data_IF_323661255820
#
_entry.id   IF_323661255820
#
_cell.length_a   1.000
_cell.length_b   1.000
_cell.length_c   1.000
_cell.angle_alpha   90.00
_cell.angle_beta   90.00
_cell.angle_gamma   90.00
#
_symmetry.space_group_name_H-M   'P 1'
#
loop_
_entity.id
_entity.type
_entity.pdbx_description
1 polymer ?
#
# COMPACT_ATOMS: atom_id res chain seq x y z
N UNK A 1 19.54 13.19 1.59
CA UNK A 1 18.57 12.65 2.29
C UNK A 1 17.88 11.75 1.50
N UNK A 2 16.95 10.65 2.67
CA UNK A 2 15.70 10.21 1.74
C UNK A 2 14.46 10.76 1.41
N UNK A 3 14.25 10.64 0.23
CA UNK A 3 13.19 11.49 -0.43
C UNK A 3 11.66 10.49 -0.01
N UNK A 4 11.15 11.13 0.79
CA UNK A 4 9.78 10.72 1.47
C UNK A 4 8.77 11.40 1.17
N UNK A 5 7.29 10.67 0.98
CA UNK A 5 6.30 10.96 1.26
C UNK A 5 5.68 11.40 2.70
N UNK A 6 4.96 12.45 3.10
CA UNK A 6 4.59 12.67 3.89
C UNK A 6 3.23 12.44 3.95
N UNK A 7 2.50 12.08 5.56
CA UNK A 7 1.32 11.89 5.54
C UNK A 7 0.68 12.90 7.27
N UNK A 8 -0.55 13.60 7.05
CA UNK A 8 -0.46 14.84 8.13
C UNK A 8 -2.28 14.42 8.11
N UNK A 9 -2.81 14.78 9.45
CA UNK A 9 -3.92 15.19 9.88
C UNK A 9 -3.83 16.62 10.10
N UNK A 10 -4.88 17.29 9.27
CA UNK A 10 -5.38 18.86 9.51
C UNK A 10 -6.25 19.35 10.04
N UNK A 11 -6.72 20.44 10.94
CA UNK A 11 -7.97 21.09 11.29
C UNK A 11 -8.56 22.19 10.09
N UNK A 12 -7.76 21.60 9.05
CA UNK A 12 -8.21 22.86 7.72
C UNK A 12 -7.19 22.08 6.29
N UNK A 13 -8.23 22.29 4.91
CA UNK A 13 -7.05 22.27 4.08
C UNK A 13 -6.49 23.84 3.42
N UNK A 14 -5.35 24.09 3.62
CA UNK A 14 -4.24 24.86 2.97
C UNK A 14 -4.79 25.13 1.79
N UNK A 15 -4.91 26.73 1.26
CA UNK A 15 -5.07 27.23 0.24
C UNK A 15 -3.92 28.36 -0.25
N UNK A 16 -2.79 28.40 0.96
CA UNK A 16 -1.33 28.95 0.86
C UNK A 16 -0.66 28.59 1.66
N UNK A 17 1.16 28.27 1.13
CA UNK A 17 2.16 28.34 2.16
C UNK A 17 1.65 28.89 3.72
N UNK A 18 1.58 30.29 3.52
CA UNK A 18 0.72 30.92 4.81
C UNK A 18 -0.47 30.39 5.62
N UNK A 19 -1.53 29.70 5.11
CA UNK A 19 -2.35 29.26 5.37
C UNK A 19 -2.47 28.05 6.12
N UNK A 20 -1.42 28.21 7.74
CA UNK A 20 -1.45 27.02 8.42
C UNK A 20 -2.71 26.76 9.20
N UNK A 21 -2.84 25.32 9.59
CA UNK A 21 -3.91 25.38 10.21
C UNK A 21 -3.43 25.41 11.56
N UNK A 22 -4.67 25.43 12.41
CA UNK A 22 -4.44 25.55 14.03
C UNK A 22 -4.11 24.21 14.63
N UNK A 23 -4.36 23.31 14.27
CA UNK A 23 -4.40 21.55 14.59
C UNK A 23 -3.19 21.06 13.33
N UNK A 24 -2.45 20.41 13.59
CA UNK A 24 -1.66 19.32 12.74
C UNK A 24 -1.14 18.42 13.44
N UNK A 25 -1.41 17.10 13.07
CA UNK A 25 -0.43 16.10 13.69
C UNK A 25 0.48 15.01 12.58
N UNK A 26 1.45 14.62 13.07
CA UNK A 26 2.14 13.84 11.76
C UNK A 26 1.46 12.53 12.37
N UNK A 27 1.44 11.64 10.31
CA UNK A 27 0.68 10.21 10.82
C UNK A 27 1.88 9.34 10.38
N UNK A 28 2.36 9.51 9.50
CA UNK A 28 3.39 8.74 8.66
C UNK A 28 4.25 9.36 7.73
N UNK A 29 5.28 8.94 7.46
CA UNK A 29 6.16 8.67 6.10
C UNK A 29 7.09 7.77 5.52
N UNK A 30 6.60 7.93 4.34
CA UNK A 30 7.53 7.11 3.59
C UNK A 30 8.42 6.99 2.67
N UNK A 31 9.90 6.41 2.51
CA UNK A 31 10.96 6.57 1.76
C UNK A 31 10.35 6.14 0.12
N UNK A 32 10.88 6.96 -0.88
CA UNK A 32 10.89 6.86 -2.44
C UNK A 32 9.69 6.01 -2.77
N UNK A 33 8.43 6.19 -2.35
CA UNK A 33 7.41 5.67 -2.88
C UNK A 33 5.89 6.44 -2.08
N UNK A 34 4.77 6.30 -2.44
CA UNK A 34 3.30 6.32 -1.80
C UNK A 34 2.51 4.88 -1.48
N UNK A 35 2.58 4.60 0.26
CA UNK A 35 2.43 3.14 0.33
C UNK A 35 0.53 3.28 0.36
N UNK A 36 0.03 2.07 -0.26
CA UNK A 36 -1.43 1.63 -0.44
C UNK A 36 -1.84 2.55 0.49
N UNK A 37 -2.01 2.26 2.13
CA UNK A 37 -2.88 2.79 3.07
C UNK A 37 -3.36 4.24 2.92
N UNK A 38 -1.83 4.95 2.34
CA UNK A 38 -2.07 6.74 2.50
C UNK A 38 -3.14 7.04 1.00
N UNK A 39 -3.32 6.10 0.15
CA UNK A 39 -3.68 6.34 -1.09
C UNK A 39 -5.10 5.54 -1.05
N UNK A 40 -5.09 4.89 -0.05
CA UNK A 40 -6.84 4.47 0.50
C UNK A 40 -7.56 6.04 1.54
N UNK A 41 -6.88 6.09 2.52
CA UNK A 41 -7.15 7.13 3.22
C UNK A 41 -7.09 8.90 2.62
N UNK A 42 -6.77 9.38 1.95
CA UNK A 42 -6.87 10.20 0.60
C UNK A 42 -8.14 9.72 -0.75
N UNK A 43 -8.63 8.71 -0.64
CA UNK A 43 -9.19 7.96 -1.97
C UNK A 43 -10.38 8.16 -2.41
N UNK A 44 -11.27 9.32 -1.46
CA UNK A 44 -12.54 9.56 -0.92
C UNK A 44 -12.85 11.08 -1.64
N UNK A 45 -11.96 11.98 -1.56
CA UNK A 45 -12.43 13.01 -2.05
C UNK A 45 -10.80 14.06 -2.36
N UNK A 46 -9.75 13.32 -3.12
CA UNK A 46 -8.27 13.63 -2.99
C UNK A 46 -8.48 15.17 -4.14
N UNK A 47 -7.76 15.85 -3.49
CA UNK A 47 -7.96 17.50 -4.22
C UNK A 47 -6.45 18.13 -3.78
N UNK A 48 -5.99 18.53 -5.00
CA UNK A 48 -4.96 19.78 -4.96
C UNK A 48 -5.28 20.43 -4.03
N UNK A 49 -3.60 21.23 -3.17
CA UNK A 49 -4.03 22.13 -2.16
C UNK A 49 -2.81 22.57 -2.06
N UNK A 50 -2.36 23.43 -1.12
CA UNK A 50 -0.99 24.45 -1.10
C UNK A 50 -0.14 23.32 -0.58
N UNK A 51 1.00 22.96 -0.95
CA UNK A 51 2.10 22.73 0.27
C UNK A 51 2.61 23.55 0.98
N UNK A 52 2.64 22.75 2.38
CA UNK A 52 3.26 23.33 3.83
C UNK A 52 4.43 23.15 3.97
N UNK A 53 5.16 22.27 2.93
CA UNK A 53 6.53 21.60 3.27
C UNK A 53 7.60 22.94 2.60
N UNK A 54 6.93 23.32 1.59
CA UNK A 54 8.08 24.57 1.31
C UNK A 54 6.89 25.50 0.33
N UNK A 55 7.19 26.90 -0.27
CA UNK A 55 6.75 28.29 -0.69
C UNK A 55 7.28 27.85 -1.83
N UNK A 56 8.73 27.34 -2.18
CA UNK A 56 8.71 28.09 -3.36
C UNK A 56 10.39 26.51 -3.67
N UNK A 57 11.02 27.06 -4.39
CA UNK A 57 11.82 25.93 -5.59
C UNK A 57 13.51 26.91 -5.43
N UNK A 58 14.65 26.47 -4.59
CA UNK A 58 15.88 27.28 -4.75
C UNK A 58 15.87 28.70 -4.59
N UNK A 59 14.74 29.06 -3.64
CA UNK A 59 14.93 30.43 -2.98
C UNK A 59 14.07 31.03 -3.70
N UNK A 60 13.31 30.89 -5.02
CA UNK A 60 12.26 31.23 -6.10
C UNK A 60 11.01 31.26 -5.56
N UNK A 61 10.21 31.77 -5.18
CA UNK A 61 8.95 31.61 -4.83
C UNK A 61 7.67 31.15 -5.70
N UNK A 62 7.34 29.74 -6.25
CA UNK A 62 6.44 28.96 -7.00
C UNK A 62 5.64 28.44 -5.87
N UNK A 63 4.22 28.38 -6.51
CA UNK A 63 2.99 27.82 -6.01
C UNK A 63 3.57 26.10 -6.40
N UNK A 64 3.72 25.68 -5.22
CA UNK A 64 3.97 24.17 -4.60
C UNK A 64 2.73 23.47 -3.99
N UNK A 65 2.16 22.17 -4.60
CA UNK A 65 1.22 21.27 -4.09
C UNK A 65 1.58 20.41 -3.52
N UNK A 66 0.52 20.16 -2.46
CA UNK A 66 0.03 18.47 -1.82
C UNK A 66 -1.33 18.32 -2.11
N UNK A 67 -1.76 17.25 -1.78
CA UNK A 67 -3.12 16.35 -1.68
C UNK A 67 -3.60 16.66 -0.48
N UNK A 68 -4.64 17.04 -0.44
CA UNK A 68 -5.59 16.88 0.63
C UNK A 68 -7.13 16.31 0.27
N UNK A 69 -7.77 15.24 1.33
CA UNK A 69 -8.80 14.85 1.80
C UNK A 69 -9.73 14.89 2.88
N UNK A 70 -10.68 14.81 2.65
CA UNK A 70 -11.28 14.19 3.80
C UNK A 70 -10.94 13.33 5.08
N UNK A 71 -10.60 13.30 6.17
CA UNK A 71 -9.98 12.46 6.88
C UNK A 71 -11.43 11.14 7.07
N UNK A 72 -12.39 11.63 7.54
CA UNK A 72 -13.51 10.67 8.62
C UNK A 72 -13.98 9.48 7.48
N UNK A 73 -14.02 9.50 6.23
CA UNK A 73 -14.44 8.70 4.73
C UNK A 73 -13.32 7.69 4.68
N UNK A 74 -12.34 8.71 4.11
CA UNK A 74 -11.12 7.85 4.57
C UNK A 74 -10.67 6.32 5.34
N UNK A 75 -10.46 6.81 6.54
CA UNK A 75 -10.67 6.10 7.72
C UNK A 75 -11.49 4.95 8.16
N UNK A 76 -13.03 5.53 7.40
CA UNK A 76 -14.09 4.02 7.16
C UNK A 76 -13.60 3.11 6.48
N UNK A 77 -12.84 3.77 5.15
CA UNK A 77 -12.04 2.84 3.78
C UNK A 77 -11.28 2.02 4.82
N UNK A 78 -10.22 2.39 5.70
CA UNK A 78 -9.32 1.66 6.01
C UNK A 78 -10.37 0.84 7.08
N UNK A 79 -10.59 1.10 8.32
CA UNK A 79 -11.51 0.49 9.21
C UNK A 79 -12.22 -0.72 8.21
N UNK A 80 -12.88 -0.95 7.20
CA UNK A 80 -13.30 -2.27 6.17
C UNK A 80 -12.24 -3.03 5.75
N UNK A 81 -11.47 -2.32 5.19
CA UNK A 81 -10.00 -2.52 4.76
C UNK A 81 -9.94 -3.24 5.79
N UNK A 82 -9.25 -3.18 6.87
CA UNK A 82 -8.37 -3.79 8.09
C UNK A 82 -9.56 -5.22 8.02
N UNK A 83 -10.84 -4.88 8.34
CA UNK A 83 -11.80 -6.21 8.53
C UNK A 83 -11.65 -7.11 7.66
N UNK A 84 -11.42 -6.49 6.16
CA UNK A 84 -11.32 -7.72 5.11
C UNK A 84 -10.16 -8.70 5.48
N UNK A 85 -8.77 -8.02 5.63
CA UNK A 85 -7.64 -8.90 5.77
C UNK A 85 -7.32 -9.21 7.06
N UNK A 86 -8.62 -9.08 8.15
CA UNK A 86 -8.43 -10.12 9.25
C UNK A 86 -8.83 -11.51 8.86
N UNK A 87 -10.09 -11.60 8.05
CA UNK A 87 -10.87 -12.47 7.66
C UNK A 87 -10.15 -13.44 6.76
N UNK A 88 -9.22 -12.63 5.90
CA UNK A 88 -7.96 -13.47 4.92
C UNK A 88 -7.15 -13.87 5.91
N UNK A 89 -6.66 -13.38 6.94
CA UNK A 89 -5.72 -13.89 8.03
C UNK A 89 -5.84 -15.05 8.29
N UNK A 90 -7.24 -15.32 8.82
CA UNK A 90 -8.00 -16.49 9.54
C UNK A 90 -8.19 -17.49 8.96
N UNK A 91 -8.69 -16.81 7.00
CA UNK A 91 -8.75 -17.63 6.31
C UNK A 91 -7.60 -18.83 6.09
N UNK A 92 -6.40 -18.19 6.18
CA UNK A 92 -4.90 -19.23 6.39
C UNK A 92 -4.49 -19.74 7.11
N UNK A 93 -4.99 -19.37 8.49
CA UNK A 93 -4.89 -20.03 9.72
C UNK A 93 -5.79 -21.51 10.27
N UNK A 94 -6.98 -21.41 9.55
CA UNK A 94 -7.60 -22.88 9.32
C UNK A 94 -7.03 -23.89 8.28
N UNK A 95 -6.42 -25.23 8.93
CA UNK A 95 -6.22 -25.88 7.48
C UNK A 95 -6.92 -26.75 6.75
N UNK A 96 -6.76 -26.29 5.96
CA UNK A 96 -7.49 -27.44 4.75
C UNK A 96 -7.31 -28.84 5.14
N UNK A 97 -8.09 -29.53 5.43
CA UNK A 97 -8.51 -30.90 5.77
C UNK A 97 -7.93 -31.52 4.40
N UNK A 98 -6.69 -32.31 4.69
CA UNK A 98 -6.25 -33.12 3.89
C UNK A 98 -6.81 -33.73 3.47
N UNK A 99 -6.83 -33.83 1.99
CA UNK A 99 -7.04 -34.24 0.75
C UNK A 99 -6.70 -35.67 0.99
N UNK A 100 -7.11 -37.06 1.10
CA UNK A 100 -7.57 -38.22 1.43
C UNK A 100 -6.65 -38.59 0.38
N UNK A 101 -5.50 -39.10 0.57
CA UNK A 101 -4.07 -39.14 -0.56
C UNK A 101 -4.35 -40.09 -1.99
N UNK A 102 -4.15 -39.67 -3.14
CA UNK A 102 -4.36 -39.86 -4.23
C UNK A 102 -4.17 -41.83 -4.15
N UNK A 103 -5.39 -42.34 -4.69
CA UNK A 103 -5.44 -43.81 -4.92
C UNK A 103 -4.24 -43.87 -5.73
N UNK A 104 -3.30 -44.63 -4.99
CA UNK A 104 -2.11 -45.22 -5.76
C UNK A 104 -2.44 -45.67 -7.37
N UNK A 105 -2.07 -45.49 -8.18
CA UNK A 105 -1.99 -46.11 -9.58
C UNK A 105 -1.69 -47.35 -9.85
N UNK A 106 -2.52 -48.03 -10.84
CA UNK A 106 -1.95 -49.67 -10.41
C UNK A 106 -1.30 -49.89 -10.68
N UNK A 107 -0.98 -51.60 -9.52
CA UNK A 107 0.15 -52.26 -10.13
C UNK A 107 0.27 -52.88 -11.11
N UNK A 108 1.29 -52.25 -12.19
CA UNK A 108 1.54 -52.26 -13.67
C UNK A 108 2.15 -54.16 -13.54
N UNK A 109 0.90 -54.97 -14.03
CA UNK A 109 1.11 -56.10 -13.97
C UNK A 109 2.62 -56.66 -14.92
N UNK A 110 3.03 -58.23 -14.08
CA UNK A 110 3.94 -58.54 -14.39
C UNK A 110 4.25 -59.14 -16.14
N UNK A 111 2.78 -58.72 -16.97
CA UNK A 111 3.33 -58.52 -18.45
C UNK A 111 4.02 -57.82 -19.60
N UNK A 112 3.28 -56.50 -18.55
CA UNK A 112 4.34 -55.08 -19.01
C UNK A 112 5.57 -55.28 -18.89
N UNK A 113 5.90 -55.93 -18.15
CA UNK A 113 7.31 -56.44 -17.88
C UNK A 113 7.94 -57.06 -19.06
N UNK A 114 7.67 -58.23 -19.31
CA UNK A 114 7.52 -58.98 -20.02
C UNK A 114 7.90 -58.07 -21.73
N UNK A 115 6.68 -57.64 -21.94
CA UNK A 115 6.73 -57.01 -23.10
C UNK A 115 8.15 -55.64 -23.30
N UNK A 116 8.53 -55.27 -22.39
CA UNK A 116 9.86 -54.70 -22.51
C UNK A 116 10.93 -54.80 -22.57
N UNK A 117 11.26 -56.52 -22.33
CA UNK A 117 12.47 -57.42 -22.49
C UNK A 117 12.69 -57.52 -23.98
N UNK A 118 11.35 -58.12 -24.42
CA UNK A 118 11.05 -58.33 -26.07
C UNK A 118 11.66 -57.40 -26.76
N UNK A 119 11.93 -55.50 -26.76
CA UNK A 119 12.40 -54.73 -27.35
C UNK A 119 11.43 -53.79 -28.36
N UNK A 120 9.89 -54.14 -27.57
CA UNK A 120 8.85 -53.77 -28.92
C UNK A 120 8.04 -52.21 -28.37
N UNK A 121 9.03 -51.43 -27.55
CA UNK A 121 8.53 -50.23 -27.01
C UNK A 121 9.55 -48.87 -27.05
N UNK A 122 9.40 -48.17 -27.85
CA UNK A 122 9.84 -46.84 -27.92
C UNK A 122 10.76 -46.08 -26.71
N UNK A 123 11.69 -45.58 -26.99
CA UNK A 123 12.39 -45.14 -25.81
C UNK A 123 11.48 -43.47 -25.47
N UNK A 124 11.47 -43.55 -24.30
CA UNK A 124 11.14 -41.93 -24.35
C UNK A 124 12.49 -41.07 -24.31
N UNK A 125 11.93 -39.84 -25.06
CA UNK A 125 13.28 -39.00 -25.18
C UNK A 125 13.38 -38.35 -23.73
N UNK A 126 14.81 -38.01 -23.23
CA UNK A 126 15.26 -37.88 -22.14
C UNK A 126 14.98 -36.01 -21.62
N UNK A 127 13.70 -35.55 -21.30
CA UNK A 127 13.64 -34.45 -21.28
C UNK A 127 14.16 -34.32 -19.40
N UNK A 128 15.48 -33.12 -19.80
CA UNK A 128 15.76 -32.25 -18.96
C UNK A 128 15.02 -31.97 -17.41
N UNK A 129 15.55 -32.20 -16.35
CA UNK A 129 14.01 -31.49 -15.26
C UNK A 129 14.62 -30.31 -14.87
N UNK A 130 13.60 -29.38 -15.12
CA UNK A 130 13.82 -28.20 -14.73
C UNK A 130 13.91 -28.46 -13.03
N UNK A 131 14.92 -27.06 -12.67
CA UNK A 131 15.30 -27.40 -11.27
C UNK A 131 14.01 -26.98 -10.34
N UNK A 132 13.92 -28.18 -9.40
CA UNK A 132 12.58 -27.87 -8.18
C UNK A 132 12.62 -26.94 -7.92
N UNK A 133 11.59 -25.67 -7.85
CA UNK A 133 10.87 -24.47 -7.01
C UNK A 133 11.24 -25.42 -5.98
N UNK A 134 12.51 -24.85 -5.02
CA UNK A 134 12.21 -24.97 -3.03
C UNK A 134 10.69 -24.56 -3.10
N UNK A 135 9.74 -24.67 -2.33
CA UNK A 135 8.28 -24.67 -1.62
C UNK A 135 8.74 -23.35 -0.86
N UNK A 136 8.33 -22.39 -1.54
CA UNK A 136 8.57 -21.12 -0.55
C UNK A 136 7.76 -21.36 0.68
N UNK A 137 8.81 -21.13 2.18
CA UNK A 137 8.20 -21.09 3.20
C UNK A 137 6.88 -20.56 3.26
N UNK A 138 6.00 -21.26 4.11
CA UNK A 138 4.96 -20.12 4.24
C UNK A 138 5.51 -19.19 4.66
N UNK A 139 4.21 -17.76 4.73
CA UNK A 139 4.87 -16.46 5.02
C UNK A 139 4.27 -16.84 6.23
N UNK A 140 5.47 -15.66 6.95
CA UNK A 140 4.69 -15.44 8.84
C UNK A 140 3.69 -14.60 8.80
N UNK A 141 3.13 -14.58 9.69
CA UNK A 141 1.81 -14.08 10.28
C UNK A 141 1.98 -13.67 11.62
N UNK A 142 2.65 -13.05 12.24
CA UNK A 142 3.19 -13.20 13.33
C UNK A 142 2.50 -11.94 14.06
N UNK A 143 3.09 -10.76 13.17
CA UNK A 143 2.91 -9.10 13.41
C UNK A 143 1.79 -8.34 12.71
N UNK A 144 1.14 -8.31 11.64
CA UNK A 144 0.52 -8.32 10.78
C UNK A 144 -1.15 -7.70 11.02
N UNK A 145 -1.63 -8.59 12.31
CA UNK A 145 -2.60 -8.46 13.04
C UNK A 145 -2.82 -7.48 14.03
N UNK A 146 -1.27 -7.60 14.79
CA UNK A 146 -1.44 -6.39 15.48
C UNK A 146 -1.09 -4.80 14.61
N UNK A 147 0.06 -4.97 14.21
CA UNK A 147 -0.20 -3.96 12.88
C UNK A 147 -1.07 -3.16 12.62
N UNK A 148 -2.31 -3.91 12.15
CA UNK A 148 -3.44 -3.92 11.76
C UNK A 148 -4.17 -2.95 13.06
N UNK A 149 -4.29 -3.43 14.75
CA UNK A 149 -4.97 -2.98 15.47
C UNK A 149 -4.29 -1.78 16.20
N UNK A 150 -2.97 -1.36 15.53
CA UNK A 150 -1.79 -0.31 15.70
C UNK A 150 -3.01 0.75 14.77
N UNK A 151 -2.31 0.63 13.57
CA UNK A 151 -3.29 1.52 12.51
C UNK A 151 -4.77 2.50 12.68
N UNK A 152 -5.36 1.33 13.36
CA UNK A 152 -6.87 1.82 13.81
C UNK A 152 -6.37 2.97 15.15
N UNK A 153 -6.10 1.98 16.22
CA UNK A 153 -5.62 2.84 17.26
C UNK A 153 -5.33 4.23 17.03
N UNK A 154 -3.78 4.79 16.43
CA UNK A 154 -3.01 5.60 15.98
C UNK A 154 -4.06 6.37 15.23
N UNK A 155 -4.61 5.73 13.90
CA UNK A 155 -5.87 6.65 13.14
C UNK A 155 -6.63 7.68 13.98
N UNK A 156 -7.16 6.95 14.62
CA UNK A 156 -8.35 7.62 15.65
C UNK A 156 -7.73 8.60 16.52
N UNK A 157 -6.85 8.52 17.44
CA UNK A 157 -6.07 8.79 18.38
C UNK A 157 -5.56 10.28 17.23
N UNK A 158 -5.02 10.21 16.44
CA UNK A 158 -4.76 11.49 15.38
C UNK A 158 -5.43 12.24 14.26
N UNK A 159 -6.39 11.73 14.60
CA UNK A 159 -7.76 12.52 13.43
C UNK A 159 -8.19 13.48 13.48
N UNK A 160 -7.79 14.32 12.37
CA UNK A 160 -8.45 15.47 12.43
C UNK A 160 -9.56 15.52 11.16
N UNK A 161 -9.97 17.02 10.64
CA UNK A 161 -10.94 17.35 10.10
C UNK A 161 -10.49 16.74 8.74
N UNK A 162 -9.23 16.66 7.83
CA UNK A 162 -8.27 16.55 6.72
C UNK A 162 -7.06 15.56 6.40
N UNK A 163 -7.03 15.09 5.53
CA UNK A 163 -5.51 14.98 5.85
C UNK A 163 -4.79 15.55 4.34
N UNK A 164 -3.15 15.61 4.71
CA UNK A 164 -2.99 16.49 4.04
C UNK A 164 -1.54 15.28 3.11
N UNK A 165 -1.37 15.31 2.47
CA UNK A 165 -0.88 13.55 1.79
C UNK A 165 0.73 14.92 0.59
N UNK A 166 1.93 14.93 1.42
CA UNK A 166 3.25 16.28 0.92
C UNK A 166 3.75 14.78 -0.39
N UNK A 167 4.26 14.87 -1.37
CA UNK A 167 4.86 13.98 -2.42
C UNK A 167 6.39 15.20 -3.04
N UNK A 168 6.32 16.40 -2.54
CA UNK A 168 7.09 17.51 -3.00
C UNK A 168 8.80 16.83 -3.19
N UNK A 169 9.11 15.95 -2.01
CA UNK A 169 10.10 15.69 -2.07
C UNK A 169 10.71 14.79 -2.73
N UNK A 170 9.68 14.13 -3.35
CA UNK A 170 9.73 12.74 -4.02
C UNK A 170 9.51 13.49 -5.21
N UNK A 171 9.22 14.49 -6.08
CA UNK A 171 8.83 14.75 -6.88
C UNK A 171 9.97 16.12 -7.67
N UNK A 172 10.74 16.44 -6.20
CA UNK A 172 11.68 17.77 -6.91
C UNK A 172 13.18 16.80 -7.22
N UNK A 173 13.08 15.62 -6.86
CA UNK A 173 14.20 15.02 -7.55
C UNK A 173 14.31 14.98 -8.85
N UNK A 174 13.15 14.82 -9.58
CA UNK A 174 13.61 14.39 -10.77
C UNK A 174 12.53 15.48 -11.91
N UNK A 175 12.32 16.47 -11.11
CA UNK A 175 11.38 17.86 -11.75
C UNK A 175 11.84 18.75 -11.21
N UNK A 176 11.79 19.93 -12.07
CA UNK A 176 11.83 21.17 -11.44
C UNK A 176 10.87 22.69 -12.09
N UNK A 177 10.31 21.66 -13.43
CA UNK A 177 9.47 22.62 -13.57
C UNK A 177 8.10 23.02 -12.85
N UNK A 178 7.28 23.83 -12.31
CA UNK A 178 6.30 24.12 -11.58
C UNK A 178 4.93 23.37 -12.23
N UNK A 179 4.84 23.71 -13.13
CA UNK A 179 3.66 22.80 -14.34
C UNK A 179 3.74 21.26 -14.62
N UNK A 180 5.00 20.96 -14.29
CA UNK A 180 5.26 19.44 -14.25
C UNK A 180 4.94 18.64 -13.13
N UNK A 181 5.94 19.73 -12.27
CA UNK A 181 5.33 19.01 -10.63
C UNK A 181 3.75 19.18 -10.21
N UNK A 182 3.11 20.05 -11.01
CA UNK A 182 1.68 20.04 -10.89
C UNK A 182 0.87 18.66 -11.62
N UNK A 183 1.59 18.23 -12.19
CA UNK A 183 1.06 17.19 -13.03
C UNK A 183 1.20 15.71 -12.42
N UNK A 184 2.73 15.91 -11.78
CA UNK A 184 3.05 14.88 -10.88
C UNK A 184 1.66 14.71 -9.59
N UNK A 185 1.39 15.27 -8.80
CA UNK A 185 0.56 15.73 -7.89
C UNK A 185 -0.73 15.30 -8.59
N UNK A 186 -1.24 15.62 -9.82
CA UNK A 186 -2.61 14.97 -10.24
C UNK A 186 -2.73 13.65 -10.78
N UNK A 187 -1.31 13.06 -11.42
CA UNK A 187 -1.43 11.81 -11.40
C UNK A 187 -1.55 11.31 -10.02
N UNK A 188 -0.75 11.80 -8.93
CA UNK A 188 -1.12 10.77 -7.14
C UNK A 188 -2.72 10.96 -7.00
N UNK A 189 -3.36 11.67 -7.34
CA UNK A 189 -4.66 11.99 -7.25
C UNK A 189 -5.19 10.98 -7.74
N UNK A 190 -5.23 10.97 -9.45
CA UNK A 190 -5.50 9.65 -10.06
C UNK A 190 -5.12 8.24 -9.10
N UNK A 191 -4.10 8.30 -8.71
CA UNK A 191 -3.64 7.11 -8.04
C UNK A 191 -4.36 6.64 -7.03
N UNK A 192 -4.78 7.84 -6.10
CA UNK A 192 -5.63 7.79 -4.84
C UNK A 192 -7.15 7.56 -5.50
N UNK A 193 -7.76 7.42 -6.64
CA UNK A 193 -9.08 7.56 -7.05
C UNK A 193 -9.13 6.66 -7.46
N UNK A 194 -7.87 5.44 -8.25
CA UNK A 194 -7.86 4.47 -8.70
C UNK A 194 -8.21 3.15 -7.40
N UNK A 195 -7.41 3.76 -6.86
CA UNK A 195 -7.46 2.64 -5.24
C UNK A 195 -9.11 3.02 -4.32
N UNK A 196 -9.70 4.15 -4.43
CA UNK A 196 -10.81 4.35 -3.87
C UNK A 196 -11.82 3.49 -4.93
N UNK A 197 -11.76 3.56 -6.40
CA UNK A 197 -12.34 2.23 -7.34
C UNK A 197 -12.33 0.75 -7.28
N UNK A 198 -10.90 0.98 -6.57
CA UNK A 198 -10.65 -1.01 -6.36
C UNK A 198 -11.43 -1.37 -4.87
N UNK A 199 -11.52 -0.22 -4.28
CA UNK A 199 -12.28 -0.62 -2.87
C UNK A 199 -13.54 -0.37 -3.12
N UNK A 200 -14.35 0.43 -3.71
CA UNK A 200 -15.68 0.37 -3.71
C UNK A 200 -16.23 -0.95 -4.99
N UNK A 201 -15.65 -1.55 -5.39
CA UNK A 201 -15.42 -3.09 -6.81
C UNK A 201 -15.03 -4.27 -5.76
N UNK A 202 -14.85 -4.06 -4.15
CA UNK A 202 -15.00 -5.56 -2.85
C UNK A 202 -16.69 -5.51 -2.93
N UNK A 203 -17.14 -6.73 -2.96
CA UNK A 203 -18.12 -7.03 -2.50
C UNK A 203 -18.80 -6.57 -0.83
N UNK A 204 -19.84 -6.12 -0.62
CA UNK A 204 -20.40 -5.69 0.65
C UNK A 204 -20.19 -7.14 1.49
N UNK A 205 -20.05 -8.52 1.34
CA UNK A 205 -19.85 -9.17 1.89
C UNK A 205 -18.42 -9.30 2.56
N UNK A 206 -17.91 -9.53 3.60
CA UNK A 206 -16.74 -9.58 4.33
C UNK A 206 -15.62 -10.67 3.62
N UNK A 207 -16.32 -11.88 3.77
CA UNK A 207 -15.84 -12.74 3.47
C UNK A 207 -15.73 -13.10 2.07
N UNK A 208 -16.64 -12.65 1.16
CA UNK A 208 -16.53 -12.75 -0.24
C UNK A 208 -15.08 -11.69 -0.37
N UNK A 209 -15.60 -10.51 -0.20
CA UNK A 209 -14.57 -9.25 -0.58
C UNK A 209 -13.61 -9.70 -0.14
N UNK A 210 -12.96 -10.40 0.85
CA UNK A 210 -11.29 -11.14 1.51
C UNK A 210 -11.07 -12.28 -0.34
N UNK A 211 -11.59 -13.34 -0.08
CA UNK A 211 -11.73 -14.06 -1.40
C UNK A 211 -11.34 -13.08 -2.88
N UNK A 212 -11.77 -12.06 -3.04
CA UNK A 212 -11.88 -10.92 -4.42
C UNK A 212 -10.46 -10.46 -4.01
N UNK A 213 -10.13 -9.64 -2.86
CA UNK A 213 -9.11 -9.72 -2.66
C UNK A 213 -7.74 -10.00 -2.59
N UNK A 214 -7.89 -11.09 -2.03
CA UNK A 214 -6.59 -12.08 -2.13
C UNK A 214 -6.22 -12.20 -3.60
N UNK A 215 -7.43 -12.90 -4.45
CA UNK A 215 -7.12 -13.04 -5.80
C UNK A 215 -6.64 -11.65 -6.69
N UNK A 216 -6.95 -10.73 -6.95
CA UNK A 216 -6.07 -9.22 -6.74
C UNK A 216 -4.95 -8.85 -6.75
N UNK A 217 -4.87 -9.36 -5.78
CA UNK A 217 -3.33 -9.01 -4.70
C UNK A 217 -2.03 -10.20 -5.89
N UNK A 218 -2.93 -11.53 -5.57
CA UNK A 218 -2.35 -12.65 -6.55
C UNK A 218 -1.83 -12.65 -7.88
N UNK A 219 -3.14 -11.98 -8.46
CA UNK A 219 -3.05 -12.35 -10.31
C UNK A 219 -3.25 -10.44 -10.61
N UNK A 220 -2.63 -10.31 -11.68
CA UNK A 220 -3.52 -8.84 -12.43
C UNK A 220 -4.42 -9.32 -12.94
N UNK A 221 -5.51 -8.14 -12.75
CA UNK A 221 -6.74 -8.17 -13.07
C UNK A 221 -6.96 -6.73 -14.22
N UNK A 222 -7.97 -6.65 -14.66
CA UNK A 222 -8.87 -5.43 -15.34
C UNK A 222 -9.05 -4.70 -14.26
N UNK A 223 -8.79 -3.53 -14.68
CA UNK A 223 -9.17 -2.01 -13.37
C UNK A 223 -11.16 -2.05 -13.25
N UNK A 224 -11.10 -2.39 -11.94
CA UNK A 224 -10.39 -1.14 -10.92
C UNK A 224 -9.46 -2.25 -10.28
N UNK A 225 -9.95 -3.36 -10.21
CA UNK A 225 -9.22 -4.54 -9.07
C UNK A 225 -7.29 -4.63 -9.57
N UNK A 226 -7.17 -4.36 -10.59
CA UNK A 226 -5.47 -3.71 -10.73
C UNK A 226 -4.73 -3.17 -9.64
N UNK A 227 -5.45 -2.33 -8.98
CA UNK A 227 -4.81 -1.49 -7.84
C UNK A 227 -4.01 -2.33 -6.66
N UNK A 228 -4.91 -3.56 -6.29
CA UNK A 228 -4.63 -4.33 -5.44
C UNK A 228 -3.29 -5.35 -5.72
N UNK A 229 -3.18 -5.40 -7.01
CA UNK A 229 -1.90 -6.23 -7.52
C UNK A 229 -0.59 -5.90 -6.62
N UNK A 230 -0.21 -6.94 -6.45
CA UNK A 230 1.15 -7.35 -5.83
C UNK A 230 0.91 -7.08 -4.05
N UNK A 231 -0.18 -6.60 -3.63
CA UNK A 231 -0.09 -6.33 -2.06
C UNK A 231 0.06 -7.41 -1.76
N UNK A 232 0.70 -7.74 -0.31
CA UNK A 232 1.54 -8.61 0.51
C UNK A 232 0.26 -8.47 1.90
N UNK A 233 -0.18 -9.96 2.41
CA UNK A 233 -0.96 -9.68 3.22
C UNK A 233 -0.26 -10.52 4.54
N UNK A 234 0.92 -10.82 4.88
CA UNK A 234 1.92 -11.41 5.18
C UNK A 234 2.86 -10.04 6.19
N UNK A 235 3.68 -10.59 7.03
CA UNK A 235 4.87 -9.94 7.57
C UNK A 235 5.77 -9.02 6.93
N UNK A 236 5.64 -9.49 5.43
CA UNK A 236 6.83 -8.80 4.58
C UNK A 236 6.20 -7.52 3.70
N UNK A 237 4.56 -7.60 4.30
CA UNK A 237 3.75 -6.37 3.88
C UNK A 237 4.74 -4.71 3.28
N UNK A 238 5.82 -4.48 3.73
CA UNK A 238 6.15 -3.43 4.24
C UNK A 238 7.74 -3.41 3.82
N UNK A 239 8.12 -4.59 3.75
CA UNK A 239 10.15 -5.13 3.55
C UNK A 239 10.40 -4.68 2.34
N UNK A 240 10.02 -3.30 1.89
CA UNK A 240 10.50 -2.25 0.50
C UNK A 240 12.02 -2.59 0.57
N UNK A 241 12.56 -2.30 1.81
CA UNK A 241 14.34 -2.32 2.05
C UNK A 241 15.24 -3.56 1.34
N UNK A 242 14.51 -4.64 2.11
CA UNK A 242 15.04 -6.30 1.57
C UNK A 242 14.23 -6.47 0.45
N UNK A 243 13.51 -5.79 -0.30
CA UNK A 243 13.01 -6.37 -2.24
C UNK A 243 12.25 -7.41 -1.76
N UNK A 244 11.67 -7.60 -0.49
CA UNK A 244 10.94 -8.55 -0.43
C UNK A 244 9.41 -8.11 -0.80
N UNK A 245 8.95 -7.22 -0.78
CA UNK A 245 8.20 -6.21 -1.42
C UNK A 245 8.18 -5.59 -2.74
N UNK A 246 7.28 -5.24 -3.69
CA UNK A 246 7.66 -3.68 -4.73
C UNK A 246 6.50 -2.74 -4.30
N UNK A 247 5.63 -3.31 -2.96
CA UNK A 247 3.82 -2.70 -3.36
C UNK A 247 3.82 -2.80 -1.68
N UNK A 248 4.02 -2.32 -0.74
CA UNK A 248 4.23 -2.05 0.15
C UNK A 248 2.43 -1.33 0.79
N UNK A 249 2.32 -1.79 1.70
CA UNK A 249 1.07 -1.60 2.81
C UNK A 249 0.74 0.03 2.70
N UNK A 250 1.68 0.52 3.99
CA UNK A 250 2.17 1.83 4.65
C UNK A 250 1.58 1.54 5.83
N UNK A 251 1.83 0.43 7.11
CA UNK A 251 1.55 0.45 8.18
C UNK A 251 2.21 0.66 9.34
N UNK A 252 3.47 1.33 8.98
CA UNK A 252 4.55 2.27 9.90
C UNK A 252 3.66 3.16 10.06
N UNK A 253 3.78 3.86 11.41
CA UNK A 253 3.08 4.87 11.98
C UNK A 253 3.62 5.67 13.00
N UNK A 254 3.48 6.97 12.88
CA UNK A 254 4.56 7.77 13.63
C UNK A 254 4.14 9.51 13.55
N UNK A 255 3.47 10.29 14.79
CA UNK A 255 3.81 11.32 14.90
C UNK A 255 4.92 12.43 14.70
N UNK A 256 5.81 12.14 15.04
CA UNK A 256 7.26 12.66 14.54
C UNK A 256 7.81 11.97 13.50
N UNK A 257 7.90 13.21 12.59
CA UNK A 257 8.38 12.69 10.71
C UNK A 257 9.63 13.66 11.09
N UNK A 258 10.37 13.18 10.00
CA UNK A 258 11.57 14.04 9.85
C UNK A 258 11.33 15.65 8.91
N UNK A 259 10.08 15.48 8.30
CA UNK A 259 9.87 16.96 8.25
C UNK A 259 8.60 17.13 9.00
N UNK A 260 8.97 18.32 9.65
CA UNK A 260 7.71 18.96 11.35
C UNK A 260 7.14 19.83 10.26
N UNK A 261 5.86 20.16 10.19
CA UNK A 261 5.14 21.10 9.96
C UNK A 261 4.68 21.86 11.30
N UNK A 262 4.85 23.62 10.43
CA UNK A 262 4.31 24.69 11.78
C UNK A 262 2.72 24.34 11.87
N UNK A 263 2.39 24.36 12.84
CA UNK A 263 0.55 25.56 13.20
C UNK A 263 0.45 26.65 12.58
N UNK A 264 -0.47 27.07 12.76
CA UNK A 264 -0.28 28.92 12.86
C UNK A 264 0.23 29.35 13.82
N UNK A 265 0.01 28.80 14.84
CA UNK A 265 0.82 29.84 16.27
C UNK A 265 2.00 29.69 16.30
N UNK A 266 3.01 28.61 16.05
CA UNK A 266 4.93 27.93 15.52
C UNK A 266 5.33 28.92 14.47
N UNK A 267 4.22 29.10 13.57
CA UNK A 267 4.41 29.71 12.03
C UNK A 267 4.88 31.06 12.06
N UNK A 268 3.75 31.95 13.04
CA UNK A 268 3.89 33.24 13.34
C UNK A 268 4.88 33.46 14.36
N UNK A 269 4.99 32.69 15.29
CA UNK A 269 6.59 32.77 16.32
C UNK A 269 7.63 32.65 15.63
N UNK A 270 7.75 31.94 14.05
CA UNK A 270 8.94 31.48 13.37
C UNK A 270 9.25 32.53 12.86
N UNK A 271 8.22 33.46 12.11
CA UNK A 271 8.44 34.65 11.41
C UNK A 271 8.59 35.81 11.97
N UNK A 272 8.18 35.66 13.49
CA UNK A 272 8.75 37.35 14.51
C UNK A 272 10.02 36.73 15.02
N UNK A 273 10.76 35.89 14.73
CA UNK A 273 11.97 35.94 14.95
C UNK A 273 12.61 35.95 13.98
N UNK A 274 12.55 36.08 12.76
CA UNK A 274 13.61 36.41 11.50
C UNK A 274 13.60 37.92 10.79
N UNK A 275 12.95 38.46 11.44
CA UNK A 275 13.04 40.28 11.45
C UNK A 275 13.57 40.53 12.47
#
# INVERSE_FOLDING_TARGET
MANRSYLYSLGNRPTSYEDRPDTISGLSEWAYDVPFMYRLLMSCDPQPCASLISDGLDGTKVPLHAISSPFAPGFERVRRFVAIVRVLIESHAVPTPAAPPPETPGKSTLMDRMRRWAGLAPAPAASRPAPASIPAAPAALDHLPDWLDETLAFLEQHRDQYLLLETVELDVMSESDPDALRGLVDAEIGRCRRVGAAYEALPGDTAEAARVLQRAAAERHPAPLDAFFGLRFDDNCDSTRTGETEHPLGLEWNDVLYFELFNRAQFDAHQGKSD
#
